data_IF_080587746978
#
_entry.id   IF_080587746978
#
_cell.length_a   1.000
_cell.length_b   1.000
_cell.length_c   1.000
_cell.angle_alpha   90.00
_cell.angle_beta   90.00
_cell.angle_gamma   90.00
#
_symmetry.space_group_name_H-M   'P 1'
#
loop_
_entity.id
_entity.type
_entity.pdbx_description
1 polymer ?
#
# COMPACT_ATOMS: atom_id res chain seq x y z
N UNK A 1 9.84 22.69 -0.31
CA UNK A 1 11.21 22.00 -1.26
C UNK A 1 11.84 23.05 -1.65
N UNK A 2 11.22 24.22 -2.25
CA UNK A 2 12.73 25.05 -2.75
C UNK A 2 13.05 25.90 -3.10
N UNK A 3 13.26 26.24 -1.40
CA UNK A 3 13.51 27.21 -0.63
C UNK A 3 14.65 26.66 0.72
N UNK A 4 15.14 25.52 0.67
CA UNK A 4 15.97 25.80 1.68
C UNK A 4 17.56 26.38 0.74
N UNK A 5 17.91 27.57 1.24
CA UNK A 5 19.13 28.41 0.81
C UNK A 5 19.97 28.04 1.97
N UNK A 6 20.87 26.97 1.56
CA UNK A 6 22.64 26.50 1.91
C UNK A 6 23.35 27.53 0.84
N UNK A 7 22.86 28.75 0.07
CA UNK A 7 24.02 29.56 -0.40
C UNK A 7 24.31 29.20 -2.10
N UNK A 8 24.27 27.83 -2.22
CA UNK A 8 24.78 27.73 -3.43
C UNK A 8 24.24 26.33 -4.40
N UNK A 9 23.63 25.44 -3.47
CA UNK A 9 23.28 24.70 -4.10
C UNK A 9 21.25 24.43 -3.68
N UNK A 10 20.19 24.78 -5.04
CA UNK A 10 19.51 25.04 -4.68
C UNK A 10 18.51 23.78 -5.00
N UNK A 11 17.62 23.35 -4.33
CA UNK A 11 16.89 21.83 -4.06
C UNK A 11 15.81 22.37 -5.17
N UNK A 12 15.62 21.77 -6.54
CA UNK A 12 14.64 21.78 -7.20
C UNK A 12 13.17 20.58 -7.29
N UNK A 13 12.17 20.67 -7.43
CA UNK A 13 11.34 19.87 -7.39
C UNK A 13 10.49 20.43 -8.77
N UNK A 14 10.36 19.90 -9.96
CA UNK A 14 9.15 19.95 -10.95
C UNK A 14 8.14 19.18 -11.05
N UNK A 15 6.94 19.34 -11.55
CA UNK A 15 5.71 18.38 -11.46
C UNK A 15 5.92 17.93 -13.20
N UNK A 16 5.53 16.98 -13.34
CA UNK A 16 5.50 15.92 -14.96
C UNK A 16 3.61 16.34 -14.82
N UNK A 17 3.37 16.54 -16.09
CA UNK A 17 2.18 16.06 -16.34
C UNK A 17 1.69 14.97 -17.25
N UNK A 18 0.82 13.98 -16.94
CA UNK A 18 0.49 12.97 -17.88
C UNK A 18 1.44 11.20 -17.46
N UNK A 19 0.76 10.56 -17.73
CA UNK A 19 1.77 9.04 -17.85
C UNK A 19 3.02 8.67 -18.30
N UNK A 20 4.22 8.93 -17.48
CA UNK A 20 5.17 7.64 -17.77
C UNK A 20 5.39 6.73 -18.12
N UNK A 21 5.67 5.84 -18.88
CA UNK A 21 6.13 4.56 -19.39
C UNK A 21 7.28 4.39 -19.53
N UNK A 22 7.69 3.15 -19.95
CA UNK A 22 9.23 2.57 -20.17
C UNK A 22 9.14 2.00 -21.39
N UNK A 23 9.48 2.08 -22.31
CA UNK A 23 9.08 1.03 -23.49
C UNK A 23 9.51 -0.17 -23.58
N UNK A 24 10.45 -0.80 -22.64
CA UNK A 24 11.20 -2.18 -22.10
C UNK A 24 9.94 -2.51 -21.18
N UNK A 25 8.87 -2.04 -20.60
CA UNK A 25 7.72 -2.65 -19.85
C UNK A 25 6.63 -1.55 -20.26
N UNK A 26 6.01 -2.21 -21.26
CA UNK A 26 5.01 -1.24 -21.80
C UNK A 26 3.20 -1.61 -21.17
N UNK A 27 3.52 -2.84 -20.50
CA UNK A 27 2.52 -2.79 -19.47
C UNK A 27 2.64 -2.14 -18.12
N UNK A 28 3.76 -1.45 -17.96
CA UNK A 28 3.97 -0.36 -16.39
C UNK A 28 3.84 0.60 -17.14
N UNK A 29 2.72 1.87 -15.88
CA UNK A 29 3.17 3.22 -16.22
C UNK A 29 2.67 3.60 -14.91
N UNK A 30 3.49 4.81 -14.53
CA UNK A 30 2.91 5.84 -13.49
C UNK A 30 2.62 7.36 -13.76
N UNK A 31 1.94 7.88 -12.53
CA UNK A 31 2.06 9.32 -12.36
C UNK A 31 2.84 9.71 -11.28
N UNK A 32 3.58 10.58 -11.54
CA UNK A 32 4.74 11.38 -10.82
C UNK A 32 4.28 12.41 -10.43
N UNK A 33 4.25 12.50 -8.91
CA UNK A 33 3.62 14.07 -8.11
C UNK A 33 4.57 15.22 -8.08
N UNK A 34 6.37 14.70 -8.46
CA UNK A 34 7.17 15.60 -8.39
C UNK A 34 8.59 14.29 -9.21
N UNK A 35 9.32 15.40 -9.91
CA UNK A 35 10.73 15.13 -10.38
C UNK A 35 11.78 16.00 -9.54
N UNK A 36 12.36 15.78 -9.26
CA UNK A 36 13.86 16.43 -8.21
C UNK A 36 14.40 16.60 -9.60
N UNK A 37 15.53 17.66 -9.51
CA UNK A 37 16.24 18.53 -10.76
C UNK A 37 17.31 17.81 -10.62
N UNK A 38 18.09 17.26 -11.59
CA UNK A 38 19.80 17.02 -11.59
C UNK A 38 20.36 18.40 -11.14
N UNK A 39 21.57 17.83 -10.34
CA UNK A 39 22.33 19.30 -9.15
C UNK A 39 21.77 19.64 -8.08
N UNK A 40 20.30 18.92 -7.51
CA UNK A 40 20.24 18.50 -6.26
C UNK A 40 20.80 18.25 -5.40
N UNK A 41 21.17 18.42 -4.10
CA UNK A 41 21.95 17.65 -3.08
C UNK A 41 21.13 16.33 -2.91
N UNK A 42 21.93 14.75 -2.76
CA UNK A 42 20.98 13.84 -1.79
C UNK A 42 20.37 14.18 -0.73
N UNK A 43 19.59 13.03 -0.15
CA UNK A 43 19.32 13.08 1.89
C UNK A 43 19.97 12.20 2.27
N UNK A 44 19.94 12.33 3.11
CA UNK A 44 21.25 10.98 4.06
C UNK A 44 19.56 10.45 5.21
N UNK A 45 19.68 8.95 4.66
CA UNK A 45 18.55 7.96 6.02
C UNK A 45 17.86 9.01 6.50
N UNK A 46 18.55 9.72 7.52
CA UNK A 46 18.05 10.74 8.68
C UNK A 46 17.07 11.63 7.80
N UNK A 47 17.42 12.09 6.79
CA UNK A 47 16.45 13.08 5.58
C UNK A 47 17.53 14.46 5.51
N UNK A 48 18.45 14.70 6.28
CA UNK A 48 19.36 15.84 6.36
C UNK A 48 20.08 15.82 4.76
N UNK A 49 20.61 17.03 4.73
CA UNK A 49 21.08 17.52 3.04
C UNK A 49 23.27 16.53 3.35
N UNK A 50 22.87 15.73 2.30
CA UNK A 50 24.20 15.19 2.25
C UNK A 50 25.17 16.10 1.14
N UNK A 51 26.17 15.56 1.13
CA UNK A 51 27.27 15.80 -0.01
C UNK A 51 27.38 15.99 -1.73
N UNK A 52 26.73 14.69 -1.50
CA UNK A 52 26.52 14.05 -2.87
C UNK A 52 24.72 14.78 -3.46
N UNK A 53 25.41 15.15 -5.20
CA UNK A 53 24.70 15.62 -5.98
C UNK A 53 23.98 15.00 -6.91
N UNK A 54 22.98 14.95 -7.27
CA UNK A 54 21.76 14.09 -8.10
C UNK A 54 22.69 14.29 -9.35
N UNK A 55 22.96 13.60 -9.99
CA UNK A 55 23.30 13.32 -11.52
C UNK A 55 22.44 13.05 -12.62
N UNK A 56 21.17 12.71 -11.86
CA UNK A 56 19.93 12.27 -12.97
C UNK A 56 18.39 13.22 -12.41
N UNK A 57 17.85 13.17 -13.13
CA UNK A 57 16.53 13.49 -12.04
C UNK A 57 16.21 11.90 -11.36
N UNK A 58 15.06 12.07 -10.56
CA UNK A 58 14.80 11.39 -9.22
C UNK A 58 13.40 11.70 -8.66
N UNK A 59 12.40 10.13 -8.83
CA UNK A 59 10.81 10.68 -8.60
C UNK A 59 10.98 11.17 -7.32
N UNK A 60 9.92 11.63 -6.68
CA UNK A 60 9.79 12.46 -5.35
C UNK A 60 7.99 11.91 -5.57
N UNK A 61 7.48 11.30 -4.60
CA UNK A 61 6.11 11.13 -4.49
C UNK A 61 6.14 11.73 -2.81
N UNK A 62 5.02 12.36 -3.22
CA UNK A 62 4.15 13.17 -2.11
C UNK A 62 2.78 12.64 -1.23
N UNK A 63 2.95 12.45 0.35
CA UNK A 63 2.05 12.01 0.73
C UNK A 63 1.39 12.95 1.90
N UNK A 64 0.20 13.26 2.52
CA UNK A 64 -0.43 13.63 3.64
C UNK A 64 -1.16 13.07 4.28
N UNK A 65 -0.85 13.02 5.44
CA UNK A 65 -1.08 12.20 6.56
C UNK A 65 -1.21 12.28 8.18
N UNK A 66 -2.03 12.02 8.85
CA UNK A 66 -1.87 12.41 10.38
C UNK A 66 -0.63 12.23 10.89
N UNK A 67 -0.25 12.35 12.33
CA UNK A 67 0.25 12.04 13.19
C UNK A 67 -0.01 10.85 13.56
N UNK A 68 -1.10 10.42 13.90
CA UNK A 68 -1.41 9.13 14.56
C UNK A 68 -1.26 7.93 13.29
N UNK A 69 -0.87 8.35 12.03
CA UNK A 69 -0.75 7.29 10.83
C UNK A 69 0.29 6.89 10.52
N UNK A 70 1.27 8.24 10.68
CA UNK A 70 2.43 8.25 10.85
C UNK A 70 3.40 7.98 11.84
N UNK A 71 2.58 7.35 13.57
CA UNK A 71 2.98 6.59 14.25
C UNK A 71 2.85 4.84 13.97
N UNK A 72 2.54 4.84 12.59
CA UNK A 72 2.43 3.40 12.62
C UNK A 72 3.93 3.17 12.07
N UNK A 73 4.65 4.04 11.34
CA UNK A 73 5.62 3.86 10.45
C UNK A 73 6.79 3.15 11.59
N UNK A 74 7.24 3.25 12.63
CA UNK A 74 7.33 3.32 13.94
C UNK A 74 8.87 2.10 13.09
N UNK A 75 8.01 0.70 12.62
CA UNK A 75 8.80 0.07 11.90
C UNK A 75 9.35 -0.01 10.45
N UNK A 76 8.89 1.22 10.15
CA UNK A 76 9.43 1.41 8.62
C UNK A 76 8.25 2.09 7.38
N UNK A 77 8.82 2.41 6.33
CA UNK A 77 7.53 2.96 5.46
C UNK A 77 6.86 1.71 5.30
N UNK A 78 5.71 2.04 4.95
CA UNK A 78 4.77 0.80 4.36
C UNK A 78 5.26 0.06 3.33
N UNK A 79 5.03 -0.88 2.99
CA UNK A 79 5.58 -1.45 1.69
C UNK A 79 4.84 -1.46 0.44
N UNK A 80 3.49 -0.76 0.37
CA UNK A 80 2.89 -0.61 -0.74
C UNK A 80 3.72 1.26 -1.38
N UNK A 81 3.65 1.84 -0.38
CA UNK A 81 4.82 2.97 -0.75
C UNK A 81 6.06 2.50 -1.17
N UNK A 82 6.65 1.81 -0.55
CA UNK A 82 8.36 1.49 -1.51
C UNK A 82 8.30 0.76 -2.35
N UNK A 83 7.18 -0.16 -2.57
CA UNK A 83 6.81 -0.89 -4.48
C UNK A 83 6.51 0.41 -4.91
N UNK A 84 5.83 1.19 -4.73
CA UNK A 84 5.08 2.83 -5.46
C UNK A 84 6.34 3.47 -6.20
N UNK A 85 7.46 3.83 -5.13
CA UNK A 85 8.66 4.33 -5.31
C UNK A 85 9.71 3.46 -6.58
N UNK A 86 9.45 2.61 -5.90
CA UNK A 86 10.45 1.34 -6.94
C UNK A 86 9.88 1.14 -8.37
N UNK A 87 8.56 1.52 -8.88
CA UNK A 87 8.11 1.18 -9.94
C UNK A 87 8.13 2.88 -10.16
N UNK A 88 8.22 3.51 -9.61
CA UNK A 88 8.49 4.95 -10.46
C UNK A 88 9.79 4.96 -10.86
N UNK A 89 10.70 4.52 -10.39
CA UNK A 89 12.47 4.12 -10.59
C UNK A 89 12.54 3.51 -11.54
N UNK A 90 11.98 2.55 -11.56
CA UNK A 90 11.99 1.43 -12.69
C UNK A 90 11.20 2.41 -14.08
N UNK A 91 10.33 2.89 -13.96
CA UNK A 91 9.73 3.60 -15.63
C UNK A 91 10.46 4.66 -15.78
N UNK A 92 11.28 5.47 -15.10
CA UNK A 92 12.19 6.99 -14.61
C UNK A 92 13.64 6.25 -14.94
N UNK A 93 13.80 4.79 -15.33
CA UNK A 93 15.20 4.21 -15.59
C UNK A 93 16.20 5.30 -14.25
N UNK A 94 15.85 5.55 -12.76
CA UNK A 94 16.63 6.19 -11.88
C UNK A 94 16.82 5.32 -10.91
N UNK A 95 17.98 5.70 -10.27
CA UNK A 95 18.69 4.80 -8.89
C UNK A 95 18.40 5.37 -7.77
N UNK A 96 17.58 6.32 -7.87
CA UNK A 96 17.32 6.88 -6.31
C UNK A 96 15.85 7.81 -6.84
N UNK A 97 15.09 7.66 -5.12
CA UNK A 97 13.92 8.44 -5.16
C UNK A 97 13.55 8.94 -3.87
N UNK A 98 12.74 9.36 -3.35
CA UNK A 98 12.32 10.23 -2.39
C UNK A 98 10.80 10.07 -2.02
N UNK A 99 10.29 9.69 -0.63
CA UNK A 99 8.92 9.65 -0.37
C UNK A 99 8.89 11.33 0.77
N UNK A 100 7.83 12.09 0.08
CA UNK A 100 7.74 13.25 1.08
C UNK A 100 6.70 13.66 1.91
N UNK A 101 6.44 13.37 2.87
CA UNK A 101 5.34 13.17 3.80
C UNK A 101 5.13 14.10 4.73
N UNK A 102 4.18 14.80 4.19
CA UNK A 102 3.58 16.64 5.77
C UNK A 102 2.62 15.30 6.45
N UNK A 103 3.06 15.88 7.82
CA UNK A 103 2.42 15.74 8.38
C UNK A 103 1.35 16.55 9.65
N UNK A 104 0.09 16.38 9.61
CA UNK A 104 -0.60 17.19 10.17
C UNK A 104 -0.49 19.23 9.61
N UNK A 105 0.02 18.65 8.25
CA UNK A 105 -0.14 19.86 7.64
C UNK A 105 1.16 21.16 7.78
N UNK A 106 2.26 20.55 8.96
CA UNK A 106 2.57 21.34 9.52
C UNK A 106 4.18 20.77 9.45
N UNK A 107 4.81 19.30 9.53
CA UNK A 107 5.91 18.98 9.74
C UNK A 107 5.78 17.75 8.42
N UNK A 108 6.95 18.16 7.87
CA UNK A 108 7.58 17.34 6.30
C UNK A 108 9.00 16.72 6.99
N UNK A 109 8.41 15.58 6.49
CA UNK A 109 9.77 14.39 6.73
C UNK A 109 9.90 13.44 5.18
N UNK A 110 11.16 13.61 4.93
CA UNK A 110 11.25 12.60 3.48
C UNK A 110 12.10 11.73 3.58
N UNK A 111 11.65 11.00 3.07
CA UNK A 111 12.81 9.62 3.15
C UNK A 111 13.60 9.48 1.82
N UNK A 112 14.61 9.26 1.78
CA UNK A 112 15.43 8.83 0.65
C UNK A 112 15.16 7.26 0.72
N UNK A 113 15.21 6.64 -0.83
CA UNK A 113 15.21 5.36 -0.99
C UNK A 113 15.68 5.24 -2.38
N UNK A 114 17.19 4.29 -2.05
CA UNK A 114 17.28 3.74 -3.14
C UNK A 114 17.42 2.76 -4.10
N UNK A 115 17.25 2.74 -5.51
CA UNK A 115 16.84 1.44 -6.02
C UNK A 115 17.30 0.26 -5.25
N UNK A 116 16.10 -1.44 -5.36
CA UNK A 116 16.58 -2.17 -4.94
C UNK A 116 16.04 -3.48 -6.13
N UNK A 117 17.12 -3.72 -6.63
CA UNK A 117 16.60 -5.07 -7.55
C UNK A 117 16.12 -5.89 -7.63
N UNK A 118 16.05 -6.02 -5.97
CA UNK A 118 14.74 -7.40 -5.73
C UNK A 118 13.12 -7.23 -5.72
N UNK A 119 13.08 -5.69 -5.42
CA UNK A 119 12.01 -5.02 -5.67
C UNK A 119 11.73 -4.80 -7.19
N UNK A 120 12.74 -4.28 -7.84
CA UNK A 120 12.48 -4.28 -9.41
C UNK A 120 11.74 -5.56 -9.81
N UNK A 121 13.08 -6.30 -9.79
CA UNK A 121 12.38 -7.78 -10.64
C UNK A 121 11.00 -7.80 -10.34
N UNK A 122 10.73 -8.04 -8.66
CA UNK A 122 9.07 -8.47 -8.31
C UNK A 122 8.18 -8.15 -9.06
N UNK A 123 8.47 -6.45 -8.93
CA UNK A 123 7.30 -5.94 -9.64
C UNK A 123 7.47 -6.22 -11.54
N UNK A 124 8.32 -6.42 -12.00
CA UNK A 124 8.72 -6.67 -13.57
C UNK A 124 7.96 -8.05 -13.68
N UNK A 125 8.14 -9.27 -12.48
CA UNK A 125 7.66 -10.46 -12.39
C UNK A 125 6.28 -10.51 -12.50
N UNK A 126 5.64 -9.93 -11.48
CA UNK A 126 4.08 -10.38 -11.16
C UNK A 126 3.39 -9.20 -12.09
N UNK A 127 3.93 -7.71 -12.50
CA UNK A 127 3.16 -7.16 -13.63
C UNK A 127 3.60 -7.79 -15.28
N UNK A 128 4.35 -8.50 -15.37
CA UNK A 128 4.29 -9.40 -16.43
C UNK A 128 3.30 -10.23 -16.35
N UNK A 129 3.49 -11.08 -15.79
CA UNK A 129 1.82 -12.17 -15.13
C UNK A 129 0.95 -11.77 -14.92
N UNK A 130 0.52 -10.93 -14.39
CA UNK A 130 -0.99 -9.98 -14.43
C UNK A 130 -1.35 -9.59 -15.82
N UNK A 131 -0.22 -8.89 -16.68
CA UNK A 131 -0.75 -8.19 -17.70
C UNK A 131 -1.09 -10.00 -18.71
N UNK A 132 -0.24 -10.74 -18.60
CA UNK A 132 -0.47 -11.68 -19.72
C UNK A 132 -1.90 -12.48 -19.35
N UNK A 133 -2.24 -12.24 -18.12
CA UNK A 133 -3.55 -12.95 -17.81
C UNK A 133 -4.60 -12.29 -18.21
N UNK A 134 -4.52 -10.59 -18.08
CA UNK A 134 -4.93 -9.20 -18.95
C UNK A 134 -5.41 -9.65 -20.40
N UNK A 135 -4.67 -9.92 -21.28
CA UNK A 135 -4.44 -10.24 -22.37
C UNK A 135 -5.39 -11.83 -22.67
N UNK A 136 -5.00 -11.93 -21.91
CA UNK A 136 -5.75 -13.47 -22.57
C UNK A 136 -7.31 -13.58 -22.45
N UNK A 137 -7.73 -12.90 -20.94
CA UNK A 137 -8.97 -12.81 -20.42
C UNK A 137 -9.67 -11.90 -21.29
N UNK A 138 -8.76 -10.97 -21.74
CA UNK A 138 -9.56 -10.21 -22.85
C UNK A 138 -9.91 -10.69 -23.94
N UNK A 139 -9.08 -11.98 -24.41
CA UNK A 139 -9.14 -12.47 -25.81
C UNK A 139 -10.60 -13.17 -25.75
N UNK A 140 -10.62 -14.28 -24.55
CA UNK A 140 -11.81 -15.00 -24.50
C UNK A 140 -13.19 -14.16 -24.17
N UNK A 141 -13.30 -13.12 -23.66
CA UNK A 141 -14.21 -11.85 -23.53
C UNK A 141 -14.71 -11.21 -24.98
N UNK A 142 -13.95 -10.98 -25.80
CA UNK A 142 -13.84 -10.11 -26.72
C UNK A 142 -14.51 -11.58 -27.72
N UNK A 143 -13.87 -12.61 -28.01
CA UNK A 143 -14.99 -13.97 -28.51
C UNK A 143 -16.39 -14.40 -28.16
N UNK A 144 -16.22 -13.77 -26.61
CA UNK A 144 -18.05 -14.24 -26.11
C UNK A 144 -18.45 -13.23 -27.01
N UNK A 145 -18.10 -12.09 -26.62
CA UNK A 145 -19.14 -10.68 -27.24
C UNK A 145 -19.63 -11.37 -28.49
N UNK A 146 -18.36 -11.64 -29.61
CA UNK A 146 -18.85 -11.83 -31.10
C UNK A 146 -19.97 -12.94 -31.24
N UNK A 147 -20.25 -14.03 -30.25
CA UNK A 147 -21.00 -14.85 -30.26
C UNK A 147 -22.48 -14.88 -29.44
N UNK A 148 -22.59 -13.94 -28.61
CA UNK A 148 -23.78 -13.69 -27.91
C UNK A 148 -25.26 -13.42 -28.62
N UNK A 149 -24.91 -12.86 -29.55
CA UNK A 149 -26.47 -12.65 -29.81
C UNK A 149 -27.14 -14.34 -30.98
N UNK A 150 -26.20 -14.92 -30.86
CA UNK A 150 -26.50 -16.72 -32.07
C UNK A 150 -26.06 -17.82 -31.19
N UNK A 151 -25.70 -17.92 -30.48
CA UNK A 151 -24.54 -18.68 -29.54
C UNK A 151 -24.47 -18.76 -28.07
N UNK A 152 -25.56 -18.87 -27.46
CA UNK A 152 -25.42 -18.66 -26.11
C UNK A 152 -24.61 -19.67 -25.22
N UNK A 153 -24.19 -21.00 -26.13
CA UNK A 153 -24.12 -21.81 -24.94
C UNK A 153 -22.37 -21.70 -25.41
N UNK A 154 -22.43 -21.37 -26.60
CA UNK A 154 -20.71 -20.56 -26.72
C UNK A 154 -20.24 -19.78 -25.95
N UNK A 155 -21.16 -18.49 -25.66
CA UNK A 155 -20.67 -17.71 -25.02
C UNK A 155 -20.56 -18.04 -23.60
N UNK A 156 -21.20 -18.63 -22.65
CA UNK A 156 -21.25 -19.00 -21.35
C UNK A 156 -19.85 -20.06 -21.38
N UNK A 157 -19.46 -21.10 -22.68
CA UNK A 157 -18.39 -21.53 -22.53
C UNK A 157 -17.29 -20.58 -22.21
N UNK A 158 -17.22 -19.83 -23.29
CA UNK A 158 -16.08 -18.82 -23.36
C UNK A 158 -15.93 -17.69 -22.17
N UNK A 159 -17.07 -17.32 -21.41
CA UNK A 159 -17.53 -16.44 -20.23
C UNK A 159 -16.60 -17.08 -19.19
N UNK A 160 -16.88 -18.75 -18.97
CA UNK A 160 -16.05 -19.58 -17.94
C UNK A 160 -14.76 -19.20 -18.10
N UNK A 161 -13.82 -19.07 -19.15
CA UNK A 161 -12.19 -19.01 -19.62
C UNK A 161 -12.24 -17.60 -19.12
N UNK A 162 -13.01 -16.45 -19.02
CA UNK A 162 -12.76 -15.42 -18.89
C UNK A 162 -12.96 -15.75 -17.34
N UNK A 163 -13.73 -16.26 -16.57
CA UNK A 163 -13.22 -16.17 -15.18
C UNK A 163 -12.46 -17.08 -14.52
N UNK A 164 -11.76 -17.77 -15.50
CA UNK A 164 -10.40 -18.53 -14.85
C UNK A 164 -9.36 -17.57 -15.03
N UNK A 165 -9.17 -16.45 -15.27
CA UNK A 165 -8.17 -15.12 -15.62
C UNK A 165 -8.22 -14.29 -14.56
N UNK A 166 -9.70 -14.38 -13.95
CA UNK A 166 -9.79 -13.27 -13.00
C UNK A 166 -8.94 -13.99 -11.30
N UNK A 167 -8.48 -12.23 -10.96
CA UNK A 167 -7.80 -12.66 -9.31
C UNK A 167 -8.24 -13.75 -8.85
N UNK A 168 -7.79 -14.27 -7.98
CA UNK A 168 -8.01 -14.93 -6.87
C UNK A 168 -8.77 -14.16 -6.29
N UNK A 169 -9.39 -14.22 -4.81
CA UNK A 169 -9.98 -14.00 -3.53
C UNK A 169 -8.57 -13.63 -2.59
N UNK A 170 -7.98 -12.19 -2.45
CA UNK A 170 -7.35 -11.77 -1.31
C UNK A 170 -7.46 -10.97 -0.48
N UNK A 171 -7.18 -10.74 0.49
CA UNK A 171 -7.08 -9.74 1.69
C UNK A 171 -7.46 -8.58 1.60
N UNK A 172 -7.24 -7.70 -0.14
CA UNK A 172 -7.16 -6.58 -0.05
C UNK A 172 -8.44 -5.74 -0.11
N UNK A 173 -8.64 -4.54 0.16
CA UNK A 173 -10.02 -3.56 0.46
C UNK A 173 -10.13 -3.40 -0.80
N UNK A 174 -9.43 -3.31 -2.16
CA UNK A 174 -9.06 -3.08 -3.15
C UNK A 174 -9.90 -4.62 -3.94
N UNK A 175 -10.29 -5.46 -3.47
CA UNK A 175 -10.84 -7.09 -4.30
C UNK A 175 -12.34 -6.89 -3.37
N UNK A 176 -12.27 -6.42 -2.64
CA UNK A 176 -13.57 -6.37 -1.70
C UNK A 176 -14.65 -5.83 -2.30
N UNK A 177 -13.92 -4.11 -2.78
CA UNK A 177 -14.78 -2.57 -3.32
C UNK A 177 -14.92 -3.68 -4.86
N UNK A 178 -14.22 -4.20 -5.72
CA UNK A 178 -14.91 -4.93 -6.55
C UNK A 178 -15.69 -5.72 -6.71
N UNK A 179 -15.89 -6.88 -5.66
CA UNK A 179 -16.89 -7.08 -5.53
C UNK A 179 -18.14 -6.90 -5.33
N UNK A 180 -18.04 -5.89 -4.15
CA UNK A 180 -19.34 -5.42 -4.09
C UNK A 180 -19.67 -4.74 -5.21
N UNK A 181 -19.25 -4.25 -6.10
CA UNK A 181 -19.50 -3.27 -7.33
C UNK A 181 -20.05 -4.65 -8.41
N UNK A 182 -19.72 -5.43 -8.46
CA UNK A 182 -20.43 -6.70 -9.51
C UNK A 182 -21.36 -7.36 -8.84
N UNK A 183 -21.75 -7.69 -7.39
CA UNK A 183 -23.21 -8.13 -6.81
C UNK A 183 -24.19 -6.39 -7.08
N UNK A 184 -24.45 -5.50 -7.65
CA UNK A 184 -25.33 -4.65 -7.68
C UNK A 184 -26.26 -4.97 -8.67
N UNK A 185 -26.15 -6.44 -9.17
CA UNK A 185 -26.83 -7.32 -9.85
C UNK A 185 -28.39 -7.58 -9.12
N UNK A 186 -29.55 -8.01 -9.63
CA UNK A 186 -30.61 -8.78 -9.11
C UNK A 186 -30.40 -10.25 -8.83
N UNK A 187 -30.39 -10.38 -6.87
CA UNK A 187 -30.03 -11.43 -6.59
C UNK A 187 -30.68 -12.39 -6.83
N UNK A 188 -30.59 -13.89 -7.70
CA UNK A 188 -31.49 -15.06 -7.05
C UNK A 188 -30.96 -15.93 -5.93
N UNK A 189 -31.93 -16.37 -5.64
CA UNK A 189 -31.80 -17.54 -4.54
C UNK A 189 -30.96 -18.84 -5.51
N UNK A 190 -29.74 -18.91 -5.08
CA UNK A 190 -28.77 -19.99 -5.30
C UNK A 190 -28.69 -21.04 -4.32
N UNK A 191 -28.36 -22.02 -4.61
CA UNK A 191 -27.83 -23.45 -3.98
C UNK A 191 -26.51 -23.51 -3.71
N UNK A 192 -25.97 -22.78 -1.99
CA UNK A 192 -24.63 -23.01 -2.06
C UNK A 192 -23.38 -24.40 -2.15
N UNK A 193 -22.44 -24.30 -3.01
CA UNK A 193 -21.53 -25.81 -2.50
C UNK A 193 -21.33 -26.09 -1.10
N UNK A 194 -20.81 -26.98 -1.10
CA UNK A 194 -20.17 -28.07 0.20
C UNK A 194 -19.08 -27.29 0.79
N UNK A 195 -17.96 -26.65 -0.10
CA UNK A 195 -17.09 -25.87 0.02
C UNK A 195 -17.21 -24.35 0.40
N UNK A 196 -18.26 -24.08 -0.29
CA UNK A 196 -18.60 -22.31 0.44
C UNK A 196 -19.19 -22.62 1.77
N UNK A 197 -19.60 -23.64 2.48
CA UNK A 197 -20.54 -24.24 3.39
C UNK A 197 -19.44 -23.82 4.46
N UNK A 198 -18.12 -24.90 4.18
CA UNK A 198 -17.27 -25.28 4.96
C UNK A 198 -16.37 -23.42 5.07
N UNK A 199 -15.79 -22.89 4.15
CA UNK A 199 -15.59 -21.51 4.50
C UNK A 199 -16.38 -20.80 5.02
N UNK A 200 -17.66 -20.52 5.25
CA UNK A 200 -18.54 -20.40 5.77
C UNK A 200 -18.46 -20.81 7.28
N UNK A 201 -18.41 -21.81 7.50
CA UNK A 201 -17.74 -22.34 9.33
C UNK A 201 -16.85 -22.29 9.52
N UNK A 202 -15.77 -22.11 8.94
CA UNK A 202 -14.27 -21.58 8.96
C UNK A 202 -14.17 -20.54 9.34
N UNK A 203 -15.10 -19.55 8.69
CA UNK A 203 -14.67 -17.92 9.11
C UNK A 203 -15.58 -17.53 10.33
N UNK A 204 -16.60 -18.14 10.69
CA UNK A 204 -17.50 -18.20 11.92
C UNK A 204 -16.56 -19.02 12.89
N UNK A 205 -15.86 -19.67 13.29
CA UNK A 205 -14.72 -19.72 13.70
C UNK A 205 -13.71 -18.81 13.85
N UNK A 206 -12.89 -18.45 13.28
CA UNK A 206 -12.29 -17.48 13.16
C UNK A 206 -12.68 -16.28 13.68
N UNK A 207 -13.85 -16.03 13.44
CA UNK A 207 -14.64 -14.87 14.24
C UNK A 207 -14.79 -15.13 15.92
N UNK A 208 -15.10 -16.26 16.24
CA UNK A 208 -15.40 -16.39 17.37
C UNK A 208 -13.86 -16.67 18.64
N UNK A 209 -12.98 -17.05 18.20
CA UNK A 209 -11.52 -17.00 18.11
C UNK A 209 -10.85 -15.53 18.14
N UNK A 210 -11.25 -14.57 17.74
CA UNK A 210 -10.85 -13.19 18.06
C UNK A 210 -11.89 -12.68 18.90
N UNK A 211 -13.23 -12.94 19.04
CA UNK A 211 -14.47 -12.58 20.16
C UNK A 211 -13.04 -12.63 21.32
N UNK A 212 -12.59 -13.81 21.58
CA UNK A 212 -12.41 -14.71 22.62
C UNK A 212 -10.57 -13.70 23.03
N UNK A 213 -9.79 -13.72 22.05
CA UNK A 213 -8.64 -13.04 22.23
C UNK A 213 -8.55 -11.48 22.59
N UNK A 214 -9.49 -10.76 21.92
CA UNK A 214 -9.99 -9.56 22.00
C UNK A 214 -10.79 -9.49 23.48
N UNK A 215 -11.32 -10.25 24.37
CA UNK A 215 -11.94 -10.17 25.90
C UNK A 215 -10.25 -10.70 26.55
N UNK A 216 -9.35 -11.29 26.33
CA UNK A 216 -7.91 -11.70 26.96
C UNK A 216 -7.39 -10.29 26.87
N UNK A 217 -7.68 -10.13 25.97
CA UNK A 217 -6.54 -8.69 25.36
C UNK A 217 -6.98 -7.55 26.91
N UNK A 218 -8.50 -7.42 26.48
CA UNK A 218 -8.82 -6.17 27.42
C UNK A 218 -9.04 -6.49 28.68
N UNK A 219 -8.79 -7.99 29.44
CA UNK A 219 -8.18 -8.39 30.57
C UNK A 219 -7.30 -7.99 31.14
N UNK A 220 -6.19 -8.20 30.16
CA UNK A 220 -4.15 -7.75 30.34
C UNK A 220 -4.11 -6.55 30.13
N UNK A 221 -4.98 -5.98 29.47
CA UNK A 221 -4.97 -4.58 29.69
C UNK A 221 -5.48 -3.76 30.93
N UNK A 222 -6.34 -4.42 31.37
CA UNK A 222 -7.49 -3.77 32.90
C UNK A 222 -6.41 -4.31 33.59
N UNK A 223 -5.68 -5.37 34.11
CA UNK A 223 -5.15 -6.05 34.99
C UNK A 223 -3.56 -4.83 35.14
N UNK A 224 -2.98 -4.62 33.82
CA UNK A 224 -1.79 -3.68 33.65
C UNK A 224 -2.30 -2.39 34.15
N UNK A 225 -3.54 -2.03 33.93
CA UNK A 225 -3.99 -0.62 34.55
C UNK A 225 -4.09 -0.62 35.83
N UNK A 226 -4.55 -1.86 36.87
CA UNK A 226 -4.36 -2.09 37.77
C UNK A 226 -3.87 -1.72 38.39
N UNK A 227 -2.35 -2.59 38.26
CA UNK A 227 -1.05 -2.46 38.76
C UNK A 227 -0.58 -1.28 38.59
N UNK A 228 -0.67 0.26 37.51
CA UNK A 228 -0.22 1.15 37.60
C UNK A 228 -0.60 2.12 38.63
N UNK A 229 -2.33 1.90 39.00
CA UNK A 229 -3.38 2.75 39.80
C UNK A 229 -2.82 2.28 41.15
N UNK A 230 -2.56 0.62 41.57
CA UNK A 230 -2.17 0.20 42.95
C UNK A 230 -0.71 0.68 42.99
N UNK A 231 -0.09 0.72 42.55
CA UNK A 231 1.51 1.26 42.35
C UNK A 231 1.39 3.20 42.64
N UNK A 232 0.41 3.44 42.15
CA UNK A 232 0.63 5.27 42.01
C UNK A 232 1.62 5.14 41.05
N UNK A 233 1.58 4.88 39.80
CA UNK A 233 3.37 5.16 39.42
C UNK A 233 2.19 5.49 37.83
N UNK A 234 3.11 6.09 37.22
CA UNK A 234 2.82 6.85 35.20
C UNK A 234 4.32 6.07 35.09
N UNK A 235 4.99 5.10 35.51
CA UNK A 235 5.82 4.69 35.07
C UNK A 235 6.33 3.45 35.73
N UNK A 236 6.25 2.22 35.15
CA UNK A 236 6.83 0.60 35.61
C UNK A 236 8.39 0.21 35.11
N UNK A 237 9.30 0.19 35.82
CA UNK A 237 10.16 -0.48 34.92
C UNK A 237 10.56 -2.14 35.02
N UNK A 238 10.55 -2.47 34.01
CA UNK A 238 11.25 -3.95 34.21
C UNK A 238 12.86 -4.28 34.02
N UNK A 239 13.66 -4.90 34.83
CA UNK A 239 15.03 -4.95 34.97
C UNK A 239 15.17 -5.85 33.51
N UNK A 240 15.97 -5.28 32.66
CA UNK A 240 16.69 -6.04 31.26
C UNK A 240 15.84 -6.22 30.56
N UNK A 241 13.95 -5.82 30.55
CA UNK A 241 12.90 -5.33 29.15
C UNK A 241 12.57 -4.13 29.22
N UNK A 242 12.65 -3.09 30.00
CA UNK A 242 12.48 -2.03 29.59
C UNK A 242 11.31 -1.18 30.52
N UNK A 243 10.36 -0.73 29.99
CA UNK A 243 9.47 0.06 30.94
C UNK A 243 7.95 0.12 30.03
N UNK A 244 7.34 0.19 30.92
CA UNK A 244 5.71 0.61 30.40
C UNK A 244 5.29 2.22 31.34
N UNK A 245 4.62 3.03 30.64
CA UNK A 245 3.93 4.09 30.98
C UNK A 245 2.46 4.01 30.61
N UNK A 246 1.76 4.33 31.86
CA UNK A 246 0.29 4.96 31.59
C UNK A 246 0.38 6.45 30.99
N UNK A 247 -0.54 6.33 30.08
CA UNK A 247 -1.06 7.44 29.14
C UNK A 247 -2.79 7.78 29.59
N UNK A 248 -3.01 8.39 30.18
CA UNK A 248 -4.38 8.62 30.06
C UNK A 248 -4.94 9.44 28.69
N UNK A 249 -5.39 9.26 28.11
CA UNK A 249 -6.26 9.77 26.72
C UNK A 249 -6.95 10.88 27.51
N UNK A 250 -6.41 12.37 27.33
CA UNK A 250 -7.08 13.19 27.49
C UNK A 250 -8.45 13.42 26.17
N UNK A 251 -9.44 13.14 26.70
CA UNK A 251 -10.36 13.50 26.22
C UNK A 251 -10.56 14.65 25.76
N UNK A 252 -10.10 15.82 24.57
CA UNK A 252 -10.04 16.78 24.19
C UNK A 252 -11.76 17.05 24.27
N UNK A 253 -12.44 17.48 25.13
CA UNK A 253 -14.04 18.30 24.99
C UNK A 253 -13.31 19.41 24.23
N UNK A 254 -14.17 19.30 23.17
CA UNK A 254 -14.40 20.64 22.06
C UNK A 254 -15.54 21.26 22.81
#
# INVERSE_FOLDING_TARGET
>A
INNYDSGEVQRKARQLHGFVVNPDYPYLFCNLDRMIEKGSYKLRPDGTPSDEILTERCPLEIKTMSSWVHKKWDRGIPEYYVTQIHQQMLITDTYYGEIACLIDGRDLVVFPIERNEVIINMIIEKGADFWARVLKGREHYQAAQDVKTFDLEEYERLMGYVQHYEPEPDDNDGYKEYLSERHKVEQEEVQGSEEMLAMAKKLQSVKQAIKILDKDKKEMENAIRYNFTKELADKIHFPGEGYMRYYEKSNSVN
#
